data_IF_357561335592
#
_entry.id   IF_357561335592
#
_cell.length_a   1.000
_cell.length_b   1.000
_cell.length_c   1.000
_cell.angle_alpha   90.00
_cell.angle_beta   90.00
_cell.angle_gamma   90.00
#
_symmetry.space_group_name_H-M   'P 1'
#
loop_
_entity.id
_entity.type
_entity.pdbx_description
1 polymer ?
#
# COMPACT_ATOMS: atom_id res chain seq x y z
N UNK A 1 -25.24 -14.36 -12.38
CA UNK A 1 -24.88 -13.50 -11.18
C UNK A 1 -25.47 -12.23 -11.36
N UNK A 2 -26.07 -11.63 -12.39
CA UNK A 2 -26.72 -10.52 -12.24
C UNK A 2 -28.21 -10.83 -11.70
N UNK A 3 -28.76 -12.22 -12.06
CA UNK A 3 -30.21 -12.51 -11.63
C UNK A 3 -30.28 -12.00 -9.92
N UNK A 4 -28.94 -13.06 -9.72
CA UNK A 4 -28.85 -13.09 -8.15
C UNK A 4 -28.34 -11.90 -7.77
N UNK A 5 -27.61 -11.22 -8.06
CA UNK A 5 -27.82 -9.81 -7.46
C UNK A 5 -28.68 -9.03 -7.57
N UNK A 6 -29.51 -8.88 -8.02
CA UNK A 6 -30.60 -8.11 -8.53
C UNK A 6 -31.80 -8.49 -7.21
N UNK A 7 -32.37 -10.08 -7.26
CA UNK A 7 -32.66 -10.57 -5.57
C UNK A 7 -32.27 -10.28 -4.72
N UNK A 8 -30.87 -10.38 -3.93
CA UNK A 8 -30.39 -9.71 -2.79
C UNK A 8 -30.67 -8.36 -2.73
N UNK A 9 -30.65 -7.43 -3.94
CA UNK A 9 -30.82 -6.16 -3.70
C UNK A 9 -32.20 -5.79 -2.98
N UNK A 10 -33.04 -6.45 -3.89
CA UNK A 10 -34.48 -6.53 -3.87
C UNK A 10 -35.02 -6.48 -2.20
N UNK A 11 -34.50 -7.88 -2.10
CA UNK A 11 -35.02 -8.25 -0.49
C UNK A 11 -33.95 -7.08 0.36
N UNK A 12 -33.03 -7.02 -0.06
CA UNK A 12 -32.16 -5.72 1.09
C UNK A 12 -32.56 -4.44 1.26
N UNK A 13 -33.26 -4.27 0.00
CA UNK A 13 -33.69 -3.09 -0.30
C UNK A 13 -32.76 -1.83 0.29
N UNK A 14 -31.27 -1.53 -0.55
CA UNK A 14 -30.61 -0.66 0.14
C UNK A 14 -30.60 0.89 -0.44
N UNK A 15 -30.55 2.23 0.20
CA UNK A 15 -31.02 3.43 -0.29
C UNK A 15 -29.97 4.26 -1.11
N UNK A 16 -28.62 3.42 -0.82
CA UNK A 16 -27.49 3.57 -1.86
C UNK A 16 -26.53 2.61 -1.86
N UNK A 17 -25.51 2.07 -2.74
CA UNK A 17 -24.36 1.10 -3.17
C UNK A 17 -23.15 1.66 -3.43
N UNK A 18 -22.22 1.41 -2.43
CA UNK A 18 -20.91 1.40 -3.02
C UNK A 18 -20.22 0.63 -3.82
N UNK A 19 -19.10 0.74 -4.72
CA UNK A 19 -18.41 0.16 -5.05
C UNK A 19 -16.69 0.05 -5.27
N UNK A 20 -15.89 -0.40 -4.85
CA UNK A 20 -14.36 -0.15 -4.06
C UNK A 20 -14.04 -1.16 -5.48
N UNK A 21 -14.11 -1.44 -6.70
CA UNK A 21 -13.84 -2.34 -7.48
C UNK A 21 -13.95 -3.58 -7.57
N UNK A 22 -13.18 -4.69 -8.22
CA UNK A 22 -12.92 -6.40 -8.33
C UNK A 22 -14.51 -6.06 -9.11
N UNK A 23 -14.08 -7.67 -9.40
CA UNK A 23 -15.59 -8.66 -10.14
C UNK A 23 -16.79 -8.79 -9.44
N UNK A 24 -16.63 -8.39 -7.95
CA UNK A 24 -18.27 -8.57 -7.09
C UNK A 24 -18.50 -7.20 -7.13
N UNK A 25 -18.10 -6.44 -7.57
CA UNK A 25 -18.59 -4.89 -7.29
C UNK A 25 -20.14 -4.95 -8.70
N UNK A 26 -19.12 -5.23 -9.25
CA UNK A 26 -19.33 -5.18 -11.39
C UNK A 26 -21.25 -5.20 -10.99
N UNK A 27 -21.25 -6.91 -11.11
CA UNK A 27 -22.87 -7.28 -10.93
C UNK A 27 -23.59 -6.37 -10.02
N UNK A 28 -23.22 -6.14 -8.84
CA UNK A 28 -24.54 -5.34 -8.05
C UNK A 28 -24.29 -4.08 -8.41
N UNK A 29 -23.71 -2.97 -8.54
CA UNK A 29 -23.78 -1.83 -9.07
C UNK A 29 -24.63 -1.54 -10.07
N UNK A 30 -24.07 -2.60 -11.08
CA UNK A 30 -24.88 -2.39 -12.19
C UNK A 30 -26.15 -2.39 -12.17
N UNK A 31 -26.65 -3.43 -11.41
CA UNK A 31 -28.12 -3.45 -10.92
C UNK A 31 -28.63 -2.57 -10.10
N UNK A 32 -28.14 -2.31 -9.12
CA UNK A 32 -28.76 -0.71 -8.19
C UNK A 32 -28.60 0.07 -9.50
N UNK A 33 -27.77 0.93 -10.22
CA UNK A 33 -27.79 1.64 -10.85
C UNK A 33 -29.35 1.51 -12.27
N UNK A 34 -29.59 0.20 -12.46
CA UNK A 34 -30.72 -0.08 -12.89
C UNK A 34 -31.64 0.51 -12.32
N UNK A 35 -32.22 0.09 -10.96
CA UNK A 35 -33.11 0.61 -10.53
C UNK A 35 -33.37 1.54 -9.53
N UNK A 36 -32.65 2.51 -10.12
CA UNK A 36 -32.46 3.47 -9.85
C UNK A 36 -31.67 3.98 -8.22
N UNK A 37 -31.37 2.76 -7.32
CA UNK A 37 -30.51 3.29 -6.36
C UNK A 37 -28.91 3.85 -6.93
N UNK A 38 -29.29 5.04 -5.94
CA UNK A 38 -27.26 5.83 -6.19
C UNK A 38 -25.98 5.32 -5.72
N UNK A 39 -25.53 5.14 -7.41
CA UNK A 39 -23.92 4.28 -6.49
C UNK A 39 -22.75 5.24 -6.59
N UNK A 40 -22.10 5.13 -5.67
CA UNK A 40 -20.45 5.54 -5.25
C UNK A 40 -19.63 4.26 -5.64
N UNK A 41 -18.53 5.07 -6.60
CA UNK A 41 -17.54 4.37 -6.73
C UNK A 41 -16.44 5.23 -6.12
N UNK A 42 -15.01 3.96 -5.50
CA UNK A 42 -13.94 4.77 -4.84
C UNK A 42 -13.37 3.84 -5.72
N UNK A 43 -12.20 4.43 -6.43
CA UNK A 43 -11.07 3.71 -7.17
C UNK A 43 -9.96 4.33 -6.39
N UNK A 44 -8.51 3.47 -5.95
CA UNK A 44 -7.51 3.01 -5.28
C UNK A 44 -6.47 3.38 -5.64
N UNK A 45 -6.42 3.10 -7.19
CA UNK A 45 -5.28 3.00 -7.99
C UNK A 45 -5.37 4.06 -8.83
N UNK A 46 -3.89 4.67 -9.23
CA UNK A 46 -3.56 5.38 -10.40
C UNK A 46 -3.87 5.34 -11.55
N UNK A 47 -4.16 3.85 -11.89
CA UNK A 47 -5.13 3.32 -13.05
C UNK A 47 -6.38 3.01 -13.00
N UNK A 48 -7.55 3.23 -13.39
CA UNK A 48 -8.83 2.80 -12.77
C UNK A 48 -8.99 1.22 -13.48
N UNK A 49 -9.90 0.58 -12.59
CA UNK A 49 -10.11 -0.99 -12.83
C UNK A 49 -10.87 -0.91 -13.47
N UNK A 50 -11.15 -2.01 -14.79
CA UNK A 50 -11.84 -2.40 -15.79
C UNK A 50 -13.26 -2.07 -14.92
N UNK A 51 -14.14 -2.47 -14.08
CA UNK A 51 -15.37 -2.80 -13.46
C UNK A 51 -15.39 -1.14 -13.08
N UNK A 52 -14.96 -0.07 -12.46
CA UNK A 52 -15.07 1.13 -12.22
C UNK A 52 -15.15 1.82 -13.58
N UNK A 53 -14.47 1.46 -14.50
CA UNK A 53 -14.68 2.51 -15.97
C UNK A 53 -16.11 2.10 -16.36
N UNK A 54 -16.30 1.05 -16.61
CA UNK A 54 -17.25 0.23 -16.58
C UNK A 54 -18.73 0.96 -16.17
N UNK A 55 -18.76 1.26 -14.64
CA UNK A 55 -19.35 1.80 -14.18
C UNK A 55 -20.10 3.36 -14.01
N UNK A 56 -18.52 4.11 -14.45
CA UNK A 56 -18.77 5.28 -13.90
C UNK A 56 -19.69 6.18 -14.64
N UNK A 57 -20.08 5.71 -16.20
CA UNK A 57 -21.39 6.69 -16.54
C UNK A 57 -22.27 6.58 -15.04
N UNK A 58 -22.71 5.67 -14.83
CA UNK A 58 -23.96 5.43 -14.14
C UNK A 58 -23.51 5.71 -12.38
N UNK A 59 -22.19 5.79 -12.20
CA UNK A 59 -22.35 6.18 -10.67
C UNK A 59 -22.66 7.28 -10.60
N UNK A 60 -23.20 8.35 -9.37
CA UNK A 60 -22.98 9.41 -8.92
C UNK A 60 -21.88 10.35 -8.44
N UNK A 61 -21.33 9.35 -7.94
CA UNK A 61 -19.98 10.19 -7.28
C UNK A 61 -18.96 9.10 -7.71
N UNK A 62 -17.92 9.17 -7.92
CA UNK A 62 -16.16 8.69 -8.03
C UNK A 62 -15.05 9.23 -7.27
N UNK A 63 -14.68 8.56 -5.66
CA UNK A 63 -14.15 9.19 -5.27
C UNK A 63 -12.45 8.21 -5.84
N UNK A 64 -11.48 9.12 -5.52
CA UNK A 64 -10.66 8.42 -6.00
C UNK A 64 -8.98 9.07 -5.24
N UNK A 65 -7.92 8.23 -5.08
CA UNK A 65 -6.98 8.20 -4.41
C UNK A 65 -6.02 9.11 -4.97
N UNK A 66 -5.99 9.43 -6.76
CA UNK A 66 -4.75 10.01 -7.59
C UNK A 66 -5.10 10.68 -8.23
N UNK A 67 -4.91 11.54 -8.87
CA UNK A 67 -5.11 12.86 -9.56
C UNK A 67 -4.89 12.60 -11.22
N UNK A 68 -5.36 13.07 -12.23
CA UNK A 68 -5.15 12.83 -13.50
C UNK A 68 -5.95 11.62 -14.13
N UNK A 69 -6.98 11.29 -12.99
CA UNK A 69 -8.40 10.26 -12.92
C UNK A 69 -9.76 10.50 -14.01
N UNK A 70 -9.47 12.08 -14.74
CA UNK A 70 -10.33 12.25 -15.60
C UNK A 70 -10.40 11.90 -16.67
N UNK A 71 -9.26 11.37 -16.92
CA UNK A 71 -8.61 10.76 -17.94
C UNK A 71 -9.69 8.87 -18.49
N UNK A 72 -9.97 8.62 -16.93
CA UNK A 72 -10.60 7.51 -16.99
C UNK A 72 -12.39 7.60 -16.61
N UNK A 73 -12.58 8.51 -15.91
CA UNK A 73 -14.07 8.99 -15.46
C UNK A 73 -14.62 10.26 -16.13
N UNK A 74 -15.87 10.86 -15.89
CA UNK A 74 -16.56 11.61 -16.10
C UNK A 74 -15.91 12.71 -14.76
N UNK A 75 -15.57 14.20 -15.71
CA UNK A 75 -14.35 15.06 -13.84
C UNK A 75 -15.23 15.44 -13.05
N UNK A 76 -16.75 15.66 -13.40
CA UNK A 76 -18.01 16.60 -13.10
C UNK A 76 -18.42 15.38 -11.73
N UNK A 77 -17.89 13.96 -11.88
CA UNK A 77 -18.35 13.16 -11.25
C UNK A 77 -16.87 13.12 -10.05
N UNK A 78 -15.90 13.15 -10.31
CA UNK A 78 -14.58 12.79 -9.45
C UNK A 78 -14.58 13.95 -8.24
N UNK A 79 -13.90 12.97 -7.27
CA UNK A 79 -14.00 13.70 -5.89
C UNK A 79 -12.51 12.96 -5.37
N UNK A 80 -11.26 13.98 -5.28
CA UNK A 80 -10.30 13.63 -4.83
C UNK A 80 -10.48 13.61 -3.21
N UNK A 81 -10.45 12.22 -2.40
CA UNK A 81 -10.52 11.59 -1.35
C UNK A 81 -9.35 10.66 -0.98
N UNK A 82 -8.40 10.51 -1.35
CA UNK A 82 -7.38 9.51 -1.25
C UNK A 82 -7.79 8.27 -0.50
N UNK A 83 -7.35 6.83 -0.25
CA UNK A 83 -7.50 5.71 0.27
C UNK A 83 -7.89 5.67 1.75
N UNK A 84 -8.77 5.14 2.30
CA UNK A 84 -8.79 5.07 3.79
C UNK A 84 -7.57 4.45 4.18
N UNK A 85 -6.95 5.27 5.70
CA UNK A 85 -6.17 4.19 5.92
C UNK A 85 -6.65 4.16 7.80
N UNK A 86 -5.89 2.98 8.29
CA UNK A 86 -6.06 2.55 9.66
C UNK A 86 -5.56 3.12 10.47
N UNK A 87 -6.52 3.57 11.27
CA UNK A 87 -5.87 4.57 12.70
C UNK A 87 -4.65 4.31 13.36
N UNK A 88 -4.86 3.07 13.27
CA UNK A 88 -3.48 2.51 14.25
C UNK A 88 -2.39 1.99 14.17
N UNK A 89 -2.19 2.56 12.22
CA UNK A 89 -1.26 2.71 11.63
C UNK A 89 -0.67 4.10 11.52
N UNK A 90 -1.49 4.93 11.76
CA UNK A 90 -1.45 6.44 11.59
C UNK A 90 -0.53 7.01 12.88
N UNK A 91 -1.35 6.29 14.13
CA UNK A 91 -0.89 7.19 15.65
C UNK A 91 -0.64 5.81 16.49
N UNK A 92 0.97 6.19 16.09
CA UNK A 92 1.37 5.04 17.31
C UNK A 92 1.93 5.64 18.47
N UNK A 93 1.60 5.51 19.76
CA UNK A 93 2.17 6.30 21.10
C UNK A 93 3.70 6.12 21.28
N UNK A 94 4.19 4.98 20.55
CA UNK A 94 6.11 4.72 20.60
C UNK A 94 6.65 6.07 20.66
N UNK A 95 7.91 6.07 21.12
CA UNK A 95 8.90 6.55 20.82
C UNK A 95 9.43 5.97 19.19
N UNK A 96 10.42 6.27 18.79
CA UNK A 96 10.89 5.98 17.44
C UNK A 96 11.91 4.61 17.97
N UNK A 97 12.91 5.24 19.31
CA UNK A 97 13.73 4.68 20.43
C UNK A 97 12.94 3.19 21.07
N UNK A 98 11.50 3.19 21.12
CA UNK A 98 10.96 2.33 22.11
C UNK A 98 10.21 1.24 20.86
N UNK A 99 9.94 1.96 20.46
CA UNK A 99 9.44 1.07 19.08
C UNK A 99 10.40 -0.19 18.46
N UNK A 100 11.73 0.69 18.18
CA UNK A 100 13.38 -0.16 17.63
C UNK A 100 13.24 -1.45 18.93
N UNK A 101 13.17 -0.89 20.37
CA UNK A 101 13.43 -2.35 21.51
C UNK A 101 12.53 -3.16 21.42
N UNK A 102 10.87 -2.46 20.81
CA UNK A 102 9.60 -3.82 20.92
C UNK A 102 10.47 -4.75 19.76
N UNK A 103 10.87 -4.63 19.00
CA UNK A 103 11.58 -5.08 17.95
C UNK A 103 12.77 -5.73 18.48
N UNK A 104 13.40 -5.95 19.59
CA UNK A 104 14.94 -6.17 20.24
C UNK A 104 15.65 -5.72 19.20
N UNK A 105 15.59 -4.63 18.59
CA UNK A 105 16.43 -3.75 17.53
C UNK A 105 17.19 -2.59 18.77
N UNK A 106 18.63 -2.36 18.65
CA UNK A 106 19.56 -1.01 18.87
C UNK A 106 18.46 0.39 18.45
N UNK A 107 17.98 1.14 20.00
CA UNK A 107 17.47 2.23 19.75
C UNK A 107 18.01 3.26 18.98
N UNK A 108 19.17 3.47 18.22
CA UNK A 108 20.00 4.42 18.09
C UNK A 108 20.25 4.09 16.51
N UNK A 109 20.64 2.76 16.12
CA UNK A 109 20.68 2.59 14.87
C UNK A 109 19.46 2.68 13.60
N UNK A 110 19.75 2.92 12.25
CA UNK A 110 19.41 3.27 11.60
C UNK A 110 18.87 1.52 10.89
N UNK A 111 17.27 1.87 10.48
CA UNK A 111 16.12 0.46 10.20
C UNK A 111 15.76 0.40 8.95
N UNK A 112 15.78 -0.46 8.16
CA UNK A 112 15.09 -0.87 7.01
C UNK A 112 14.19 -1.95 7.30
N UNK A 113 12.53 -1.45 6.92
CA UNK A 113 11.90 -2.75 7.14
C UNK A 113 11.80 -2.82 5.42
N UNK A 114 11.44 -4.84 5.31
CA UNK A 114 11.16 -5.07 4.18
C UNK A 114 10.07 -6.09 3.91
N UNK A 115 8.78 -5.38 3.68
CA UNK A 115 7.75 -6.08 3.71
C UNK A 115 7.04 -6.35 2.18
N UNK A 116 7.04 -7.93 2.41
CA UNK A 116 6.12 -8.16 0.77
C UNK A 116 5.07 -8.55 0.90
N UNK A 117 4.12 -7.80 1.55
CA UNK A 117 2.44 -8.33 2.42
C UNK A 117 2.51 -9.47 2.86
N UNK A 118 1.32 -10.68 3.04
CA UNK A 118 0.61 -11.18 4.13
C UNK A 118 0.83 -12.37 3.84
N UNK A 119 1.50 -12.46 1.94
CA UNK A 119 1.96 -13.88 1.84
C UNK A 119 3.19 -13.71 1.49
N UNK A 120 3.84 -12.74 1.73
CA UNK A 120 5.62 -12.44 1.19
C UNK A 120 5.37 -11.90 -0.24
N UNK A 121 6.66 -11.83 -0.64
CA UNK A 121 7.35 -11.31 -1.93
C UNK A 121 8.53 -12.56 -2.25
N UNK A 122 8.37 -13.47 -3.19
CA UNK A 122 9.70 -14.24 -3.39
C UNK A 122 10.58 -13.39 -3.87
N UNK A 123 10.16 -12.33 -5.00
CA UNK A 123 11.42 -11.92 -5.35
C UNK A 123 12.00 -10.82 -4.19
N UNK A 124 11.62 -9.72 -3.57
CA UNK A 124 12.19 -9.54 -2.36
C UNK A 124 12.94 -10.24 -1.40
N UNK A 125 12.30 -11.72 -0.99
CA UNK A 125 12.83 -12.05 0.27
C UNK A 125 14.41 -12.97 -0.29
N UNK A 126 14.11 -13.17 -1.77
CA UNK A 126 15.47 -13.61 -2.74
C UNK A 126 16.50 -12.66 -2.26
N UNK A 127 16.17 -11.11 -2.67
CA UNK A 127 17.25 -9.91 -2.46
C UNK A 127 17.73 -10.09 -1.13
N UNK A 128 16.99 -10.32 -0.28
CA UNK A 128 17.93 -10.62 1.15
C UNK A 128 18.60 -11.85 1.21
N UNK A 129 17.91 -13.18 0.91
CA UNK A 129 18.98 -14.44 1.03
C UNK A 129 20.37 -14.13 0.17
N UNK A 130 20.06 -14.00 -0.78
CA UNK A 130 20.90 -13.81 -2.03
C UNK A 130 22.37 -12.54 -1.70
N UNK A 131 22.23 -11.83 -0.55
CA UNK A 131 22.70 -10.79 -0.24
C UNK A 131 23.09 -10.77 1.45
N UNK A 132 23.20 -11.69 2.03
CA UNK A 132 23.42 -11.75 3.32
C UNK A 132 24.74 -11.06 4.19
N UNK A 133 25.41 -10.88 3.20
CA UNK A 133 26.71 -10.62 3.62
C UNK A 133 27.11 -8.85 3.28
N UNK A 134 26.05 -8.32 2.70
CA UNK A 134 25.82 -7.01 2.63
C UNK A 134 25.35 -6.46 3.76
N UNK A 135 24.64 -7.55 4.60
CA UNK A 135 23.46 -7.07 5.78
C UNK A 135 24.47 -7.31 6.81
N UNK A 136 25.33 -8.41 7.26
CA UNK A 136 26.37 -8.40 8.27
C UNK A 136 27.23 -7.18 7.92
N UNK A 137 27.82 -6.86 7.22
CA UNK A 137 29.07 -5.61 6.37
C UNK A 137 28.01 -4.36 7.04
N UNK A 138 27.06 -4.17 7.17
CA UNK A 138 26.35 -2.81 7.27
C UNK A 138 26.13 -2.57 8.80
N UNK A 139 26.27 -1.28 9.09
CA UNK A 139 26.13 -0.90 10.15
C UNK A 139 24.07 -0.39 10.54
N UNK A 140 23.49 -1.07 9.17
CA UNK A 140 22.08 -0.93 9.36
C UNK A 140 21.10 -2.06 10.24
N UNK A 141 20.25 -2.17 10.32
CA UNK A 141 19.87 -2.76 10.85
C UNK A 141 18.15 -3.21 10.13
N UNK A 142 17.82 -4.57 10.28
CA UNK A 142 16.55 -4.54 9.33
C UNK A 142 15.57 -5.44 10.10
N UNK A 143 14.16 -5.32 10.03
CA UNK A 143 13.37 -6.07 10.18
C UNK A 143 12.46 -6.89 8.43
N UNK A 144 12.94 -7.83 8.83
CA UNK A 144 12.30 -9.03 7.36
C UNK A 144 10.91 -9.35 7.54
N UNK A 145 10.14 -8.72 7.13
CA UNK A 145 8.54 -9.60 6.67
C UNK A 145 8.70 -10.59 5.82
N UNK A 146 8.81 -12.03 6.04
CA UNK A 146 9.65 -13.32 4.97
C UNK A 146 7.58 -13.11 4.31
N UNK A 147 6.45 -12.99 4.91
CA UNK A 147 5.01 -12.98 5.11
C UNK A 147 5.23 -14.99 5.00
N UNK A 148 3.73 -15.19 5.61
CA UNK A 148 3.66 -16.89 5.94
C UNK A 148 4.28 -17.40 5.18
N UNK A 149 3.92 -17.67 3.64
CA UNK A 149 4.27 -18.88 2.81
C UNK A 149 5.98 -19.10 2.64
N UNK A 150 6.34 -18.31 2.47
CA UNK A 150 7.61 -18.71 2.46
C UNK A 150 8.68 -18.52 3.90
N UNK A 151 7.89 -18.27 5.10
CA UNK A 151 8.71 -18.00 6.54
C UNK A 151 9.34 -19.39 6.39
N UNK A 152 9.38 -20.42 6.62
CA UNK A 152 9.60 -21.38 7.26
C UNK A 152 11.14 -22.30 6.38
N UNK A 153 10.62 -21.86 4.78
CA UNK A 153 11.74 -22.05 3.99
C UNK A 153 12.71 -21.05 4.19
N UNK A 154 12.76 -19.78 4.88
CA UNK A 154 13.49 -19.14 4.59
C UNK A 154 14.39 -18.86 6.08
N UNK A 155 13.55 -19.73 7.44
CA UNK A 155 14.25 -20.20 8.20
C UNK A 155 15.25 -21.11 8.40
N UNK A 156 14.91 -22.21 6.87
CA UNK A 156 15.80 -23.50 7.06
C UNK A 156 16.87 -23.05 6.43
N UNK A 157 17.24 -21.69 5.28
CA UNK A 157 18.32 -21.61 4.34
C UNK A 157 19.13 -20.76 5.30
N UNK A 158 18.26 -19.95 6.28
CA UNK A 158 18.95 -19.26 7.34
C UNK A 158 19.53 -19.91 8.50
N UNK A 159 19.53 -21.61 8.88
CA UNK A 159 20.43 -22.32 10.07
C UNK A 159 21.48 -22.51 9.98
N UNK A 160 22.05 -21.88 10.92
CA UNK A 160 23.82 -21.74 11.48
C UNK A 160 23.75 -19.86 10.92
N UNK A 161 23.29 -19.62 10.36
CA UNK A 161 23.66 -18.09 10.23
C UNK A 161 22.95 -17.43 11.38
N UNK A 162 24.04 -16.08 12.24
CA UNK A 162 23.26 -15.60 13.15
C UNK A 162 23.72 -14.37 12.79
N UNK A 163 22.76 -13.82 12.38
CA UNK A 163 22.88 -12.16 12.07
C UNK A 163 22.34 -10.92 12.57
N UNK A 164 22.84 -10.64 14.17
CA UNK A 164 22.18 -9.75 15.09
C UNK A 164 21.35 -8.57 14.63
N UNK A 165 21.87 -7.82 14.12
CA UNK A 165 21.32 -6.58 13.16
C UNK A 165 20.34 -6.84 12.06
N UNK A 166 19.60 -7.97 12.27
CA UNK A 166 18.73 -9.03 11.10
C UNK A 166 17.43 -9.67 11.91
N UNK A 167 16.18 -8.81 11.92
CA UNK A 167 14.99 -9.33 12.73
C UNK A 167 14.04 -10.04 11.25
N UNK A 168 13.95 -10.95 11.48
CA UNK A 168 13.21 -12.19 10.52
C UNK A 168 12.08 -12.38 11.28
N UNK A 169 10.59 -12.41 10.63
CA UNK A 169 8.85 -12.23 10.80
C UNK A 169 8.26 -12.83 10.25
N UNK A 170 7.23 -13.74 10.00
CA UNK A 170 6.27 -14.38 9.06
C UNK A 170 5.58 -13.09 9.00
N UNK A 171 4.99 -12.44 9.92
CA UNK A 171 4.31 -11.50 9.92
C UNK A 171 4.43 -10.38 10.49
N UNK A 172 4.47 -8.88 10.69
CA UNK A 172 4.00 -8.29 11.42
C UNK A 172 2.70 -7.85 11.58
N UNK A 173 2.33 -8.07 13.53
CA UNK A 173 0.80 -7.49 13.57
C UNK A 173 0.90 -5.40 13.84
N UNK A 174 1.79 -5.43 14.93
CA UNK A 174 2.16 -3.88 15.05
C UNK A 174 2.44 -3.38 14.09
N UNK A 175 1.95 -3.01 12.58
CA UNK A 175 2.41 -2.41 11.31
C UNK A 175 3.06 -0.95 11.74
N UNK A 176 1.97 0.17 12.79
CA UNK A 176 2.57 1.31 13.40
C UNK A 176 3.71 1.38 13.97
N UNK A 177 3.80 0.08 15.12
CA UNK A 177 4.98 0.30 15.39
C UNK A 177 6.29 -0.42 14.84
N UNK A 178 6.16 -0.61 13.64
CA UNK A 178 6.98 -1.47 12.64
C UNK A 178 7.36 -0.07 12.00
N UNK A 179 6.41 0.57 11.20
CA UNK A 179 6.64 2.03 10.41
C UNK A 179 7.52 2.59 11.17
N UNK A 180 7.37 3.32 12.29
CA UNK A 180 7.99 4.29 13.52
C UNK A 180 9.48 3.61 13.31
N UNK A 181 9.05 2.38 13.80
CA UNK A 181 10.69 1.68 13.64
C UNK A 181 11.59 1.56 12.88
N UNK A 182 11.15 1.81 11.26
CA UNK A 182 12.14 2.14 10.37
C UNK A 182 11.96 3.74 9.38
N UNK A 183 13.76 3.77 9.13
CA UNK A 183 13.87 4.82 8.56
C UNK A 183 13.49 4.93 7.26
N UNK A 184 13.15 3.39 6.69
CA UNK A 184 13.43 3.32 5.50
C UNK A 184 12.67 1.97 5.23
N UNK A 185 11.48 1.80 4.21
CA UNK A 185 10.62 0.80 3.92
C UNK A 185 11.04 0.53 2.28
N UNK A 186 11.28 -0.88 2.36
CA UNK A 186 11.34 -1.64 1.07
C UNK A 186 9.43 -2.47 0.99
N UNK A 187 8.94 -2.14 0.19
CA UNK A 187 7.82 -2.49 -0.27
C UNK A 187 7.33 -3.04 -1.68
N UNK A 188 6.29 -3.78 -1.66
CA UNK A 188 5.30 -3.74 -2.89
C UNK A 188 4.61 -2.30 -3.18
N UNK A 189 4.32 -2.05 -4.56
CA UNK A 189 3.34 -0.81 -4.64
C UNK A 189 1.74 -0.93 -4.49
N UNK A 190 1.23 -1.74 -3.64
CA UNK A 190 -0.03 -1.80 -3.57
C UNK A 190 -0.94 -0.52 -2.68
N UNK A 191 -1.91 -0.29 -3.29
CA UNK A 191 -2.40 1.28 -3.09
C UNK A 191 -3.00 1.80 -1.78
N UNK A 192 -3.04 0.68 -0.73
CA UNK A 192 -3.31 0.74 0.62
C UNK A 192 -1.90 1.21 1.37
N UNK A 193 -0.66 0.72 0.76
CA UNK A 193 0.57 0.89 1.40
C UNK A 193 0.71 1.86 1.19
N UNK A 194 0.97 2.64 -0.23
CA UNK A 194 1.32 3.68 -0.26
C UNK A 194 0.37 4.66 0.35
N UNK A 195 -0.82 4.36 0.52
CA UNK A 195 -1.29 5.57 1.27
C UNK A 195 -1.10 5.55 3.19
N UNK A 196 -0.40 4.64 3.13
CA UNK A 196 -0.28 4.42 4.41
C UNK A 196 1.56 5.35 4.62
N UNK A 197 2.40 5.05 3.37
CA UNK A 197 3.78 5.73 3.54
C UNK A 197 3.35 7.32 3.45
N UNK A 198 2.13 7.91 2.23
CA UNK A 198 1.72 9.27 2.14
C UNK A 198 1.69 9.55 3.63
N UNK A 199 0.72 9.46 4.41
CA UNK A 199 0.06 9.82 5.42
C UNK A 199 0.83 9.90 6.53
N UNK A 200 2.13 8.99 6.71
CA UNK A 200 3.22 9.07 7.74
C UNK A 200 4.59 9.21 7.69
N UNK A 201 4.46 10.23 6.08
CA UNK A 201 5.67 10.65 5.05
C UNK A 201 7.31 9.57 5.52
N UNK A 202 6.57 8.25 5.08
CA UNK A 202 7.35 7.25 5.02
C UNK A 202 8.37 7.27 3.33
N UNK A 203 9.83 7.21 3.69
CA UNK A 203 10.98 6.96 2.82
C UNK A 203 10.37 5.44 2.11
N UNK A 204 10.64 5.56 0.80
CA UNK A 204 10.33 4.05 1.17
C UNK A 204 10.66 3.71 -0.97
N UNK A 205 11.00 2.56 -1.22
CA UNK A 205 11.73 1.62 -2.12
C UNK A 205 10.78 0.40 -2.38
N UNK A 206 9.98 0.96 -3.58
CA UNK A 206 8.88 0.27 -4.53
C UNK A 206 9.26 -0.90 -5.11
N UNK A 207 8.56 -2.00 -5.30
CA UNK A 207 9.51 -3.04 -6.19
C UNK A 207 8.01 -3.85 -6.56
N UNK A 208 7.21 -2.95 -7.56
CA UNK A 208 6.07 -3.55 -8.10
C UNK A 208 6.11 -4.97 -7.99
N UNK A 209 5.03 -5.60 -7.79
CA UNK A 209 4.82 -7.08 -8.36
C UNK A 209 4.32 -7.22 -9.74
N UNK A 210 4.87 -7.77 -10.75
CA UNK A 210 4.38 -8.03 -12.22
C UNK A 210 3.81 -9.05 -12.55
N UNK A 211 2.55 -9.74 -11.41
CA UNK A 211 1.74 -10.71 -11.38
C UNK A 211 0.60 -9.62 -10.80
N UNK A 212 0.05 -8.59 -11.13
CA UNK A 212 -1.40 -7.85 -11.05
C UNK A 212 -1.95 -7.57 -12.12
N UNK A 213 -3.14 -6.98 -12.09
CA UNK A 213 -4.22 -6.74 -13.26
C UNK A 213 -3.52 -5.41 -13.75
N UNK A 214 -3.37 -5.32 -15.36
CA UNK A 214 -3.18 -4.00 -16.00
C UNK A 214 -1.83 -3.44 -15.33
N UNK A 215 -0.59 -3.85 -14.46
CA UNK A 215 0.36 -3.22 -14.19
C UNK A 215 0.14 -2.58 -13.13
N UNK A 216 -1.09 -2.36 -12.29
CA UNK A 216 -1.53 -1.20 -11.29
C UNK A 216 -0.66 -0.76 -10.80
N UNK A 217 0.43 -1.92 -9.93
CA UNK A 217 1.67 -1.45 -9.03
C UNK A 217 2.93 -0.75 -9.60
N UNK A 218 2.76 -1.08 -10.74
CA UNK A 218 3.87 -0.05 -11.33
C UNK A 218 3.61 1.48 -11.61
N UNK A 219 1.95 1.30 -12.00
CA UNK A 219 1.56 2.48 -12.22
C UNK A 219 1.49 3.63 -11.03
N UNK A 220 0.95 2.87 -10.00
CA UNK A 220 1.04 3.08 -8.30
C UNK A 220 2.25 3.94 -7.93
N UNK A 221 3.61 3.14 -8.21
CA UNK A 221 4.63 3.50 -8.27
C UNK A 221 4.97 4.71 -8.54
N UNK A 222 4.88 4.86 -10.17
CA UNK A 222 5.10 5.76 -10.99
C UNK A 222 5.00 6.99 -10.70
N UNK A 223 3.56 6.89 -9.78
CA UNK A 223 2.94 8.04 -9.07
C UNK A 223 3.73 8.73 -8.26
N UNK A 224 4.49 8.24 -7.64
CA UNK A 224 5.61 8.61 -6.61
C UNK A 224 6.76 8.77 -6.79
N UNK A 225 6.97 8.17 -7.70
CA UNK A 225 8.43 8.37 -8.60
C UNK A 225 8.80 9.39 -9.25
N UNK A 226 7.99 10.14 -9.60
CA UNK A 226 7.57 11.21 -10.92
C UNK A 226 7.74 12.14 -9.98
N UNK A 227 7.27 12.29 -9.11
CA UNK A 227 7.30 13.32 -7.94
C UNK A 227 8.41 13.14 -6.72
N UNK A 228 9.30 12.88 -7.08
CA UNK A 228 10.66 11.72 -6.53
C UNK A 228 9.99 11.98 -5.08
N UNK A 229 8.87 11.20 -4.78
CA UNK A 229 8.56 10.91 -3.23
C UNK A 229 9.05 8.84 -2.96
N UNK A 230 9.03 8.41 -3.87
CA UNK A 230 9.71 7.34 -3.52
C UNK A 230 10.86 6.87 -4.84
N UNK A 231 12.34 6.02 -4.24
CA UNK A 231 12.95 5.14 -5.63
C UNK A 231 11.90 3.91 -5.68
N UNK A 232 12.52 3.59 -7.19
CA UNK A 232 11.89 1.97 -7.88
C UNK A 232 12.83 1.89 -8.00
N UNK A 233 12.49 -0.45 -8.10
CA UNK A 233 13.08 -1.28 -8.61
C UNK A 233 12.24 -1.98 -9.12
N UNK A 234 12.53 -2.52 -10.25
CA UNK A 234 11.85 -3.44 -11.01
C UNK A 234 11.84 -4.76 -10.11
N UNK A 235 10.96 -5.15 -10.27
CA UNK A 235 10.83 -6.44 -9.56
C UNK A 235 12.21 -7.97 -10.44
N UNK A 236 12.18 -8.20 -11.29
CA UNK A 236 13.50 -8.56 -11.98
C UNK A 236 14.68 -8.52 -11.73
N UNK A 237 15.13 -6.82 -10.93
CA UNK A 237 16.42 -6.43 -10.84
C UNK A 237 16.40 -6.46 -9.06
N UNK A 238 15.51 -6.74 -8.70
CA UNK A 238 15.67 -6.85 -6.99
C UNK A 238 16.69 -7.84 -6.76
N UNK A 239 16.69 -8.66 -7.27
CA UNK A 239 17.65 -9.40 -6.21
C UNK A 239 18.92 -8.96 -5.92
N UNK A 240 19.80 -8.47 -7.11
CA UNK A 240 20.60 -7.86 -8.04
C UNK A 240 21.00 -6.09 -7.24
N UNK A 241 19.89 -5.61 -7.15
CA UNK A 241 19.72 -4.29 -6.62
C UNK A 241 19.37 -3.36 -5.43
N UNK A 242 18.38 -3.89 -5.26
CA UNK A 242 17.55 -3.37 -4.09
C UNK A 242 18.27 -3.64 -2.53
N UNK A 243 19.16 -4.18 -2.20
CA UNK A 243 19.52 -4.62 -0.94
C UNK A 243 20.63 -3.51 -0.27
N UNK A 244 21.42 -3.00 -1.98
CA UNK A 244 22.41 -2.24 -1.82
C UNK A 244 21.95 -0.77 -1.92
N UNK A 245 20.82 -0.30 -3.03
CA UNK A 245 20.09 0.39 -3.18
C UNK A 245 19.20 1.32 -2.04
N UNK A 246 19.40 -0.07 -1.07
CA UNK A 246 18.48 0.20 0.39
C UNK A 246 19.41 0.80 1.19
N UNK A 247 20.80 0.58 1.20
CA UNK A 247 21.54 0.53 2.19
C UNK A 247 22.32 1.93 2.21
N UNK A 248 21.97 2.27 0.78
CA UNK A 248 22.69 3.63 0.37
C UNK A 248 21.80 4.57 0.57
N UNK A 249 20.76 4.42 0.53
CA UNK A 249 19.48 5.50 0.64
C UNK A 249 19.12 5.63 2.15
N UNK A 250 19.52 4.33 3.42
CA UNK A 250 19.06 4.95 4.35
C UNK A 250 20.25 5.32 5.34
N UNK A 251 21.61 5.31 4.66
CA UNK A 251 22.60 6.05 5.18
C UNK A 251 22.80 8.07 4.59
N UNK A 252 21.83 7.81 3.74
CA UNK A 252 22.14 9.21 2.84
C UNK A 252 20.81 10.17 3.61
N UNK A 253 20.86 10.94 4.58
CA UNK A 253 19.91 11.81 5.17
C UNK A 253 19.30 12.81 4.42
N UNK A 254 19.93 13.53 3.63
CA UNK A 254 19.16 14.23 2.86
C UNK A 254 18.60 13.76 1.47
N UNK A 255 19.22 12.57 1.09
CA UNK A 255 17.98 11.60 0.56
C UNK A 255 16.59 11.23 1.07
N UNK A 256 16.80 10.86 2.44
CA UNK A 256 15.41 10.75 3.22
C UNK A 256 14.53 11.31 3.69
N UNK A 257 14.84 12.57 3.97
CA UNK A 257 14.64 14.21 4.51
C UNK A 257 13.48 14.08 2.95
N UNK A 258 14.24 14.26 1.77
CA UNK A 258 13.84 14.72 0.18
C UNK A 258 12.33 13.80 0.31
N UNK A 259 12.79 12.17 0.08
CA UNK A 259 11.83 11.31 -0.21
C UNK A 259 10.57 11.61 0.94
N UNK A 260 10.95 11.65 2.39
CA UNK A 260 9.95 11.72 3.80
C UNK A 260 9.25 13.31 3.22
N UNK A 261 9.70 14.19 2.99
CA UNK A 261 9.00 15.60 2.82
C UNK A 261 7.94 15.49 1.75
N UNK A 262 8.18 14.45 0.00
CA UNK A 262 7.98 14.51 -1.12
C UNK A 262 6.52 13.49 -0.88
N UNK A 263 6.82 12.23 -0.77
CA UNK A 263 5.72 11.30 -0.30
C UNK A 263 4.59 11.60 0.92
N UNK A 264 5.06 12.61 2.06
CA UNK A 264 3.63 13.32 2.82
C UNK A 264 3.35 14.43 2.35
N UNK A 265 3.66 15.04 1.37
CA UNK A 265 3.08 15.96 0.22
C UNK A 265 1.75 15.78 -0.04
N UNK A 266 1.93 14.04 -0.46
CA UNK A 266 0.84 13.50 -1.44
C UNK A 266 -0.47 13.23 -0.33
N UNK A 267 -0.02 13.13 0.63
CA UNK A 267 -1.09 12.29 1.71
C UNK A 267 -2.21 13.04 2.03
N UNK A 268 -3.13 12.29 1.79
CA UNK A 268 -4.92 12.67 2.17
C UNK A 268 -5.51 12.36 2.97
N UNK A 269 -5.25 12.93 3.90
CA UNK A 269 -6.15 12.52 5.22
C UNK A 269 -8.13 12.64 5.44
N UNK A 270 -8.15 12.25 6.29
CA UNK A 270 -9.54 11.83 6.61
C UNK A 270 -10.89 11.35 5.52
N UNK A 271 -9.87 10.39 4.19
CA UNK A 271 -10.42 9.89 3.50
C UNK A 271 -11.52 8.89 3.95
N UNK A 272 -11.73 8.28 5.15
CA UNK A 272 -12.66 7.53 5.37
C UNK A 272 -14.05 8.23 5.80
N UNK A 273 -14.04 9.45 6.11
CA UNK A 273 -14.67 10.07 6.69
C UNK A 273 -15.41 11.06 5.86
N UNK A 274 -14.58 11.75 4.61
CA UNK A 274 -14.84 12.30 3.49
C UNK A 274 -15.58 11.39 2.48
N UNK A 275 -15.43 9.90 2.27
CA UNK A 275 -15.83 9.02 1.66
C UNK A 275 -17.52 9.16 2.17
N UNK A 276 -17.39 8.16 3.28
CA UNK A 276 -18.72 8.40 4.28
C UNK A 276 -20.01 9.41 4.02
N UNK A 277 -19.59 10.33 4.16
CA UNK A 277 -19.77 11.68 4.24
C UNK A 277 -20.48 11.93 2.86
N UNK A 278 -19.95 11.52 1.74
CA UNK A 278 -20.58 11.60 0.32
C UNK A 278 -21.74 10.59 0.39
N UNK A 279 -21.39 9.10 0.35
CA UNK A 279 -22.29 8.32 0.28
C UNK A 279 -23.90 8.46 1.39
N UNK A 280 -23.40 9.59 2.62
CA UNK A 280 -24.47 9.91 2.98
C UNK A 280 -25.62 11.06 2.33
N UNK A 281 -24.55 11.95 1.99
CA UNK A 281 -25.36 13.02 0.72
C UNK A 281 -26.48 12.24 -0.30
N UNK A 282 -25.42 11.23 -0.42
CA UNK A 282 -26.61 10.54 -2.13
C UNK A 282 -27.44 9.90 -1.42
N UNK A 283 -27.79 9.12 0.32
CA UNK A 283 -29.16 8.81 0.43
C UNK A 283 -30.52 9.89 1.07
N UNK A 284 -29.54 11.12 1.25
CA UNK A 284 -30.44 12.25 1.20
C UNK A 284 -31.52 13.03 -0.01
N UNK A 285 -30.88 12.43 -1.12
CA UNK A 285 -31.36 12.99 -2.03
C UNK A 285 -32.47 11.90 -2.81
#
# INVERSE_FOLDING_TARGET
SLRLARKIIKDFNPQVAVGVGGYASGATLYECSKMGIPCLIQEQNSYAGVTNKLLAKKAKKICVAYEGMERFFPADKILMTGNPVRQNVLETPLSKEDARKQFGLNPTKKTILLVGGSLGARTINRAVLEHLELIEASDVQFIWQTGKYYHQSILDEMKGKELPNLKIMDFISDMGAAYKTADLVISRAGASSISEFQLIGKPVILVPSPNVAEDHQTKNAMALVNKGAALFVKDAEAPNKLLQLAIDTVTNEQKLTSLSQNVKKMGLHNSADVIANEVIKLIKQ
#
